data_IF_881399389088
#
_entry.id   IF_881399389088
#
_cell.length_a   1.000
_cell.length_b   1.000
_cell.length_c   1.000
_cell.angle_alpha   90.00
_cell.angle_beta   90.00
_cell.angle_gamma   90.00
#
_symmetry.space_group_name_H-M   'P 1'
#
loop_
_entity.id
_entity.type
_entity.pdbx_description
1 polymer ?
#
# COMPACT_ATOMS: atom_id res chain seq x y z
N UNK A 1 55.70 18.84 19.51
CA UNK A 1 54.73 19.30 20.46
C UNK A 1 53.98 18.36 18.95
N UNK A 2 52.98 17.02 19.51
CA UNK A 2 52.85 16.55 20.60
C UNK A 2 52.63 15.13 20.27
N UNK A 3 52.92 13.68 20.48
CA UNK A 3 52.75 12.39 20.09
C UNK A 3 51.42 11.63 20.72
N UNK A 4 51.17 10.46 19.98
CA UNK A 4 50.32 9.81 20.78
C UNK A 4 48.85 9.05 20.20
N UNK A 5 48.43 7.66 20.01
CA UNK A 5 48.69 7.01 20.15
C UNK A 5 47.24 6.07 19.25
N UNK A 6 47.79 4.78 19.05
CA UNK A 6 47.25 3.61 18.64
C UNK A 6 46.23 3.24 19.75
N UNK A 7 44.66 2.57 19.04
CA UNK A 7 44.36 1.70 20.12
C UNK A 7 43.55 0.78 19.00
N UNK A 8 44.41 -0.61 19.53
CA UNK A 8 43.66 -1.99 19.45
C UNK A 8 42.08 -2.56 19.88
N UNK A 9 41.34 -3.18 19.38
CA UNK A 9 40.50 -4.29 20.02
C UNK A 9 39.30 -4.10 20.52
N UNK A 10 38.31 -4.56 20.39
CA UNK A 10 37.62 -5.32 21.16
C UNK A 10 36.46 -6.36 20.67
N UNK A 11 36.70 -7.64 20.52
CA UNK A 11 36.05 -8.74 20.07
C UNK A 11 34.51 -9.25 20.94
N UNK A 12 33.48 -8.71 20.91
CA UNK A 12 32.24 -10.01 21.86
C UNK A 12 31.06 -9.79 20.65
N UNK A 13 30.36 -11.18 20.53
CA UNK A 13 30.37 -11.91 21.31
C UNK A 13 28.95 -12.52 21.76
N UNK A 14 28.01 -13.56 21.10
CA UNK A 14 26.82 -13.82 21.26
C UNK A 14 25.88 -13.06 21.25
N UNK A 15 24.44 -13.78 21.28
CA UNK A 15 23.82 -15.11 21.10
C UNK A 15 23.01 -15.21 20.13
N UNK A 16 22.78 -16.84 19.86
CA UNK A 16 21.55 -17.30 19.18
C UNK A 16 20.68 -17.89 20.25
N UNK A 17 19.03 -17.16 19.33
CA UNK A 17 18.00 -17.98 20.40
C UNK A 17 18.05 -19.01 19.67
N UNK A 18 17.83 -19.78 20.65
CA UNK A 18 17.28 -21.34 20.00
C UNK A 18 15.98 -21.12 20.15
N UNK A 19 14.35 -21.20 20.10
CA UNK A 19 13.43 -21.29 20.52
C UNK A 19 13.17 -22.88 20.12
N UNK A 20 13.19 -23.88 20.99
CA UNK A 20 12.33 -24.77 21.29
C UNK A 20 10.83 -25.01 21.58
N UNK A 21 9.75 -25.18 20.66
CA UNK A 21 8.62 -25.06 21.39
C UNK A 21 8.16 -26.93 21.55
N UNK A 22 8.18 -27.51 21.96
CA UNK A 22 8.25 -28.92 22.62
C UNK A 22 6.56 -28.64 23.52
N UNK A 23 5.55 -29.05 22.64
CA UNK A 23 4.22 -29.02 23.33
C UNK A 23 3.80 -30.58 23.48
N UNK A 24 4.42 -31.66 24.65
CA UNK A 24 3.62 -32.29 25.23
C UNK A 24 2.90 -32.21 25.69
N UNK A 25 1.52 -32.48 25.13
CA UNK A 25 -0.19 -32.70 25.75
C UNK A 25 -0.09 -33.66 26.25
N UNK A 26 -0.20 -34.23 27.09
CA UNK A 26 -0.48 -35.72 27.50
C UNK A 26 -1.67 -35.97 27.63
N UNK A 27 -2.57 -37.32 27.52
CA UNK A 27 -4.11 -37.57 27.89
C UNK A 27 -3.91 -39.39 28.11
N UNK A 28 -3.87 -39.73 28.73
CA UNK A 28 -4.43 -41.14 29.38
C UNK A 28 -4.79 -42.17 29.03
N UNK A 29 -4.62 -43.40 29.19
CA UNK A 29 -4.07 -44.26 30.22
C UNK A 29 -3.67 -45.93 29.98
N UNK A 30 -3.44 -46.49 30.60
CA UNK A 30 -3.37 -47.77 31.20
C UNK A 30 -2.11 -48.67 30.64
N UNK A 31 -1.50 -48.84 31.99
CA UNK A 31 -0.69 -50.30 31.89
C UNK A 31 0.02 -51.00 30.86
N UNK A 32 1.32 -51.78 30.91
CA UNK A 32 1.92 -52.76 30.76
C UNK A 32 2.08 -54.09 29.76
N UNK A 33 3.14 -53.76 28.97
CA UNK A 33 3.86 -54.59 28.12
C UNK A 33 3.38 -55.84 28.25
N UNK A 34 3.73 -57.12 27.11
CA UNK A 34 4.72 -56.97 25.95
C UNK A 34 4.82 -57.75 24.93
N UNK A 35 4.72 -57.50 23.89
CA UNK A 35 5.47 -58.38 22.77
C UNK A 35 4.22 -59.56 21.80
N UNK A 36 3.83 -59.06 20.73
CA UNK A 36 4.01 -59.28 19.74
C UNK A 36 3.66 -59.21 18.14
N UNK A 37 4.90 -58.90 17.24
CA UNK A 37 4.82 -58.55 16.11
C UNK A 37 3.59 -58.18 15.27
N UNK A 38 3.33 -56.96 14.88
CA UNK A 38 2.36 -56.01 14.08
C UNK A 38 3.02 -54.82 13.41
N UNK A 39 3.11 -54.91 11.88
CA UNK A 39 3.37 -54.29 10.28
C UNK A 39 3.85 -53.37 11.35
N UNK A 40 5.21 -52.88 10.62
CA UNK A 40 6.17 -51.74 10.50
C UNK A 40 4.98 -50.73 9.27
N UNK A 41 4.21 -49.71 10.22
CA UNK A 41 3.91 -49.04 9.76
C UNK A 41 4.83 -47.72 9.69
N UNK A 42 5.78 -47.48 8.60
CA UNK A 42 6.79 -46.67 7.88
C UNK A 42 5.89 -45.42 8.31
N UNK A 43 5.69 -44.68 8.79
CA UNK A 43 5.46 -43.09 8.89
C UNK A 43 6.25 -42.32 8.26
N UNK A 44 6.06 -42.35 6.64
CA UNK A 44 6.30 -41.52 5.64
C UNK A 44 6.36 -40.20 5.99
N UNK A 45 7.24 -39.32 6.88
CA UNK A 45 7.71 -38.36 7.12
C UNK A 45 7.48 -37.54 5.78
N UNK A 46 6.59 -37.64 4.93
CA UNK A 46 7.03 -36.76 3.18
C UNK A 46 7.74 -35.32 3.62
N UNK A 47 8.72 -36.22 3.70
CA UNK A 47 9.71 -34.84 3.03
C UNK A 47 8.93 -33.46 1.66
N UNK A 48 8.26 -32.16 2.82
CA UNK A 48 8.00 -31.65 2.09
C UNK A 48 8.75 -31.06 1.05
N UNK A 49 8.47 -30.86 -0.56
CA UNK A 49 9.21 -30.07 -1.38
C UNK A 49 9.75 -29.08 -1.37
N UNK A 50 10.92 -28.39 -1.62
CA UNK A 50 11.23 -27.12 -1.67
C UNK A 50 10.72 -26.21 -2.19
N UNK A 51 9.80 -26.55 -3.68
CA UNK A 51 8.53 -25.63 -4.32
C UNK A 51 7.16 -25.32 -3.13
N UNK A 52 7.05 -26.59 -2.59
CA UNK A 52 5.61 -26.61 -2.01
C UNK A 52 5.62 -26.09 -0.34
N UNK A 53 6.92 -25.25 0.10
CA UNK A 53 7.64 -24.72 1.45
C UNK A 53 7.67 -23.26 0.65
N UNK A 54 7.94 -23.24 -0.87
CA UNK A 54 8.23 -21.94 -0.61
C UNK A 54 7.13 -20.89 -1.32
N UNK A 55 5.83 -22.16 -1.96
CA UNK A 55 4.49 -21.28 -1.89
C UNK A 55 3.95 -21.07 -0.73
N UNK A 56 3.63 -21.96 0.13
CA UNK A 56 3.70 -21.78 1.29
C UNK A 56 3.80 -20.52 1.46
N UNK A 57 4.97 -20.55 2.15
CA UNK A 57 6.00 -19.19 2.52
C UNK A 57 5.53 -17.76 1.49
N UNK A 58 5.54 -17.77 0.43
CA UNK A 58 5.27 -16.76 -0.21
C UNK A 58 4.01 -16.03 0.58
N UNK A 59 2.58 -17.42 0.33
CA UNK A 59 1.35 -17.05 0.87
C UNK A 59 1.06 -16.54 1.81
N UNK A 60 2.34 -17.09 3.16
CA UNK A 60 1.98 -15.77 4.22
C UNK A 60 3.09 -14.36 4.46
N UNK A 61 3.59 -14.03 3.65
CA UNK A 61 4.54 -12.84 3.02
C UNK A 61 3.18 -12.11 2.75
N UNK A 62 2.26 -13.00 1.34
CA UNK A 62 1.40 -12.18 0.64
C UNK A 62 -0.13 -11.69 1.95
N UNK A 63 -0.17 -12.60 2.41
CA UNK A 63 -1.05 -12.26 3.45
C UNK A 63 -0.65 -11.22 4.79
N UNK A 64 0.95 -10.84 4.56
CA UNK A 64 1.49 -10.01 5.29
C UNK A 64 1.51 -8.66 4.45
N UNK A 65 1.38 -8.75 3.38
CA UNK A 65 1.57 -7.39 2.60
C UNK A 65 2.67 -7.44 2.11
N UNK A 66 3.75 -8.32 2.31
CA UNK A 66 5.06 -8.55 1.63
C UNK A 66 4.98 -9.15 0.44
N UNK A 67 4.75 -8.48 -0.66
CA UNK A 67 4.59 -8.61 -2.09
C UNK A 67 5.85 -8.87 -2.49
N UNK A 68 7.05 -8.12 -2.16
CA UNK A 68 8.37 -8.19 -2.52
C UNK A 68 9.41 -9.47 -2.10
N UNK A 69 9.03 -9.87 -0.90
CA UNK A 69 9.35 -10.69 -0.42
C UNK A 69 8.95 -11.91 -0.65
N UNK A 70 7.77 -12.43 -1.18
CA UNK A 70 7.33 -13.36 -1.53
C UNK A 70 7.38 -13.39 -2.74
N UNK A 71 8.15 -12.50 -3.92
CA UNK A 71 8.39 -12.80 -5.38
C UNK A 71 9.51 -13.50 -5.27
N UNK A 72 10.41 -12.57 -4.28
CA UNK A 72 11.79 -13.26 -3.87
C UNK A 72 12.07 -14.42 -3.85
N UNK A 73 11.00 -14.83 -2.90
CA UNK A 73 11.36 -16.00 -1.92
C UNK A 73 10.77 -17.44 -3.32
N UNK A 74 10.15 -16.96 -4.30
CA UNK A 74 9.48 -18.21 -4.91
C UNK A 74 10.96 -17.70 -6.18
N UNK A 75 11.77 -16.42 -6.50
CA UNK A 75 12.22 -16.57 -7.41
C UNK A 75 14.15 -16.95 -7.05
N UNK A 76 13.89 -17.87 -6.16
CA UNK A 76 15.42 -17.58 -4.96
C UNK A 76 15.47 -19.83 -5.19
N UNK A 77 14.11 -20.27 -5.88
CA UNK A 77 14.39 -21.52 -6.33
C UNK A 77 14.75 -21.49 -7.42
N UNK A 78 15.67 -22.86 -7.55
CA UNK A 78 16.71 -23.53 -8.36
C UNK A 78 14.86 -24.03 -9.16
N UNK A 79 14.38 -24.72 -8.13
CA UNK A 79 13.21 -26.04 -9.45
C UNK A 79 11.93 -25.82 -9.15
N UNK A 80 11.74 -24.59 -10.30
CA UNK A 80 10.28 -23.94 -9.97
C UNK A 80 9.11 -25.19 -10.88
N UNK A 81 8.15 -25.07 -10.47
CA UNK A 81 6.85 -25.64 -10.53
C UNK A 81 5.83 -24.96 -10.98
N UNK A 82 4.81 -25.29 -11.74
CA UNK A 82 3.69 -24.45 -12.27
C UNK A 82 3.20 -23.61 -11.43
N UNK A 83 3.00 -24.21 -10.29
CA UNK A 83 2.14 -23.32 -8.99
C UNK A 83 2.65 -22.36 -8.41
N UNK A 84 4.71 -22.03 -8.28
CA UNK A 84 5.15 -21.28 -8.22
C UNK A 84 5.42 -20.24 -9.11
N UNK A 85 5.41 -20.50 -10.39
CA UNK A 85 5.52 -19.92 -11.61
C UNK A 85 4.35 -19.34 -11.71
N UNK A 86 3.21 -20.05 -11.84
CA UNK A 86 2.00 -18.71 -11.83
C UNK A 86 1.74 -18.08 -10.26
N UNK A 87 2.28 -18.49 -9.25
CA UNK A 87 2.13 -17.00 -8.07
C UNK A 87 3.14 -15.96 -8.31
N UNK A 88 4.18 -16.11 -8.86
CA UNK A 88 5.21 -15.56 -9.53
C UNK A 88 4.64 -13.98 -10.82
N UNK A 89 4.02 -14.96 -11.74
CA UNK A 89 3.27 -14.08 -12.91
C UNK A 89 2.38 -13.14 -11.91
N UNK A 90 1.28 -13.45 -10.76
CA UNK A 90 0.49 -13.01 -10.36
C UNK A 90 0.93 -12.16 -9.49
N UNK A 91 2.06 -12.06 -9.10
CA UNK A 91 2.34 -11.51 -7.69
C UNK A 91 3.05 -9.95 -8.80
N UNK A 92 3.62 -10.43 -9.67
CA UNK A 92 4.72 -9.24 -10.74
C UNK A 92 3.45 -8.35 -11.35
N UNK A 93 2.60 -8.84 -12.05
CA UNK A 93 1.23 -8.51 -12.14
C UNK A 93 0.56 -7.29 -11.40
N UNK A 94 0.31 -8.09 -10.09
CA UNK A 94 0.13 -7.14 -8.93
C UNK A 94 0.56 -6.15 -7.88
N UNK A 95 2.20 -6.34 -8.83
CA UNK A 95 3.04 -4.77 -7.99
C UNK A 95 3.06 -3.70 -8.98
N UNK A 96 2.96 -4.64 -10.61
CA UNK A 96 2.83 -3.15 -11.52
C UNK A 96 1.76 -2.61 -11.70
N UNK A 97 0.59 -3.97 -11.37
CA UNK A 97 -0.83 -2.86 -10.91
C UNK A 97 -1.00 -1.97 -9.61
N UNK A 98 0.08 -2.10 -8.39
CA UNK A 98 -0.21 -1.43 -7.89
C UNK A 98 0.49 -0.13 -7.25
N UNK A 99 2.16 -0.34 -8.39
CA UNK A 99 2.65 0.80 -8.71
C UNK A 99 1.79 1.74 -9.47
N UNK A 100 0.63 1.52 -10.52
CA UNK A 100 -0.11 1.90 -11.60
C UNK A 100 -0.89 2.52 -10.50
N UNK A 101 -1.75 2.09 -9.67
CA UNK A 101 -2.91 2.67 -8.82
C UNK A 101 -1.99 4.34 -7.85
N UNK A 102 -1.25 3.56 -7.72
CA UNK A 102 0.06 4.35 -6.62
C UNK A 102 0.59 5.74 -7.61
N UNK A 103 0.46 5.87 -8.54
CA UNK A 103 0.66 6.66 -9.70
C UNK A 103 -0.52 7.35 -10.21
N UNK A 104 -1.64 6.94 -10.02
CA UNK A 104 -3.16 6.96 -10.51
C UNK A 104 -3.34 6.89 -11.56
N UNK A 105 -2.44 5.99 -12.18
CA UNK A 105 -2.88 5.66 -13.68
C UNK A 105 -3.94 4.64 -13.59
N UNK A 106 -5.01 4.68 -12.88
CA UNK A 106 -5.81 3.62 -12.90
C UNK A 106 -6.59 2.51 -14.18
N UNK A 107 -5.87 2.84 -15.35
CA UNK A 107 -6.26 1.95 -16.58
C UNK A 107 -5.26 0.96 -16.75
N UNK A 108 -4.51 1.43 -16.23
CA UNK A 108 -3.41 0.49 -16.11
C UNK A 108 -3.05 -0.18 -15.10
N UNK A 109 -3.14 -0.13 -13.95
CA UNK A 109 -3.90 -0.64 -12.80
C UNK A 109 -4.74 -1.84 -13.20
N UNK A 110 -5.74 -0.96 -13.92
CA UNK A 110 -6.84 -2.09 -14.29
C UNK A 110 -6.70 -3.34 -15.27
N UNK A 111 -5.89 -2.83 -16.27
CA UNK A 111 -4.93 -3.51 -17.03
C UNK A 111 -3.98 -4.84 -16.29
N UNK A 112 -3.52 -4.37 -15.39
CA UNK A 112 -2.29 -5.23 -15.46
C UNK A 112 -3.44 -6.34 -14.19
N UNK A 113 -4.58 -6.16 -13.60
CA UNK A 113 -5.12 -7.09 -12.87
C UNK A 113 -6.25 -8.21 -13.44
N UNK A 114 -6.54 -8.46 -14.86
CA UNK A 114 -7.59 -9.24 -15.70
C UNK A 114 -7.39 -10.43 -15.47
N UNK A 115 -6.56 -11.05 -15.22
CA UNK A 115 -6.59 -12.25 -15.13
C UNK A 115 -5.27 -13.04 -14.12
N UNK A 116 -5.45 -13.86 -13.09
CA UNK A 116 -4.88 -14.64 -12.34
C UNK A 116 -4.76 -16.06 -12.70
N UNK A 117 -3.37 -16.69 -13.11
CA UNK A 117 -2.70 -17.20 -13.15
C UNK A 117 -2.85 -18.64 -11.82
N UNK A 118 -2.28 -18.31 -10.81
CA UNK A 118 -2.08 -19.42 -9.18
C UNK A 118 -3.67 -19.26 -8.91
N UNK A 119 -3.42 -20.25 -8.19
CA UNK A 119 -4.92 -20.98 -7.10
C UNK A 119 -4.36 -20.34 -5.83
N UNK A 120 -3.51 -19.56 -5.69
CA UNK A 120 -3.49 -19.18 -4.06
C UNK A 120 -4.75 -17.87 -3.83
N UNK A 121 -5.18 -18.74 -2.47
CA UNK A 121 -6.55 -17.40 -2.18
C UNK A 121 -5.57 -15.95 -1.70
N UNK A 122 -4.21 -16.08 -0.72
CA UNK A 122 -4.12 -14.74 -0.62
C UNK A 122 -3.51 -14.31 -1.57
N UNK A 123 -3.66 -14.43 -2.65
CA UNK A 123 -3.17 -13.24 -4.12
C UNK A 123 -4.55 -13.02 -4.71
N UNK A 124 -5.17 -14.21 -4.91
CA UNK A 124 -6.66 -13.92 -5.36
C UNK A 124 -7.43 -12.57 -4.26
N UNK A 125 -7.62 -12.58 -2.90
CA UNK A 125 -7.67 -11.63 -2.02
C UNK A 125 -7.12 -10.20 -2.54
N UNK A 126 -5.55 -10.21 -2.10
CA UNK A 126 -5.43 -8.88 -2.76
C UNK A 126 -5.25 -8.33 -3.53
N UNK A 127 -5.85 -9.07 -4.84
CA UNK A 127 -5.84 -8.69 -6.47
C UNK A 127 -7.98 -8.06 -6.34
N UNK A 128 -8.46 -8.48 -5.71
CA UNK A 128 -9.94 -7.95 -5.25
C UNK A 128 -9.45 -6.84 -4.28
N UNK A 129 -8.93 -6.77 -3.09
CA UNK A 129 -9.07 -5.93 -2.57
C UNK A 129 -8.30 -3.96 -3.60
N UNK A 130 -7.30 -4.56 -4.51
CA UNK A 130 -6.65 -3.56 -5.37
C UNK A 130 -7.62 -3.40 -6.41
N UNK A 131 -8.92 -4.21 -7.46
CA UNK A 131 -9.44 -4.06 -8.19
C UNK A 131 -10.71 -3.32 -7.43
N UNK A 132 -10.87 -3.07 -5.84
CA UNK A 132 -11.76 -2.23 -5.32
C UNK A 132 -11.50 -1.04 -5.42
N UNK A 133 -10.15 -0.88 -4.88
CA UNK A 133 -9.61 0.21 -4.85
C UNK A 133 -9.74 1.22 -6.28
N UNK A 134 -8.93 -0.09 -6.81
CA UNK A 134 -9.08 1.09 -8.50
C UNK A 134 -10.29 1.22 -8.96
N UNK A 135 -11.41 0.61 -8.76
CA UNK A 135 -12.94 1.04 -9.18
C UNK A 135 -13.31 1.81 -8.29
N UNK A 136 -13.03 2.04 -6.99
CA UNK A 136 -13.58 3.35 -6.04
C UNK A 136 -13.33 4.54 -6.54
N UNK A 137 -11.72 4.48 -6.91
CA UNK A 137 -10.74 5.86 -7.66
C UNK A 137 -11.63 5.71 -9.09
N UNK A 138 -11.56 5.11 -10.32
CA UNK A 138 -12.39 5.34 -10.87
C UNK A 138 -14.03 5.94 -11.09
N UNK A 139 -14.51 5.21 -10.18
CA UNK A 139 -16.03 5.73 -10.04
C UNK A 139 -15.91 7.18 -9.37
N UNK A 140 -15.11 7.72 -8.00
CA UNK A 140 -15.19 8.99 -8.25
C UNK A 140 -14.82 9.72 -9.27
N UNK A 141 -13.89 9.48 -9.83
CA UNK A 141 -13.51 10.01 -11.05
C UNK A 141 -14.58 10.57 -12.31
N UNK A 142 -15.86 9.22 -12.47
CA UNK A 142 -16.64 9.29 -12.94
C UNK A 142 -17.76 10.14 -12.57
N UNK A 143 -17.88 9.97 -11.29
CA UNK A 143 -18.97 10.89 -10.76
C UNK A 143 -18.94 12.60 -10.81
N UNK A 144 -17.35 12.72 -11.17
CA UNK A 144 -16.91 13.99 -11.43
C UNK A 144 -17.34 14.65 -13.29
N UNK A 145 -17.39 13.30 -13.78
CA UNK A 145 -18.36 13.26 -15.27
C UNK A 145 -19.67 13.67 -15.42
N UNK A 146 -20.42 13.42 -14.91
CA UNK A 146 -21.64 12.97 -15.46
C UNK A 146 -23.05 14.35 -14.71
N UNK A 147 -21.97 15.04 -14.04
CA UNK A 147 -22.54 16.73 -13.66
C UNK A 147 -22.14 17.58 -15.10
N UNK A 148 -22.57 17.40 -16.46
CA UNK A 148 -21.74 18.11 -17.33
C UNK A 148 -23.20 17.56 -18.32
N UNK A 149 -24.24 17.42 -18.32
CA UNK A 149 -25.67 17.58 -19.03
C UNK A 149 -26.88 17.83 -18.83
N UNK A 150 -27.22 19.53 -18.73
CA UNK A 150 -28.67 20.06 -18.70
C UNK A 150 -28.61 21.21 -18.06
N UNK A 151 -28.69 22.30 -18.99
CA UNK A 151 -29.14 23.21 -18.90
C UNK A 151 -28.64 24.94 -19.33
N UNK A 152 -28.07 24.47 -21.19
CA UNK A 152 -27.76 25.79 -21.72
C UNK A 152 -29.22 26.07 -22.30
N UNK A 153 -29.90 27.40 -21.58
CA UNK A 153 -30.69 28.15 -22.23
C UNK A 153 -31.06 29.20 -21.32
N UNK A 154 -30.87 30.48 -21.02
CA UNK A 154 -31.55 31.90 -21.23
C UNK A 154 -31.18 32.95 -20.22
N UNK A 155 -30.90 34.07 -21.08
CA UNK A 155 -31.07 35.29 -20.37
C UNK A 155 -30.45 35.93 -19.18
N UNK A 156 -29.26 36.57 -19.62
CA UNK A 156 -29.03 38.15 -19.64
C UNK A 156 -29.75 39.01 -18.42
N UNK A 157 -29.39 39.11 -17.36
CA UNK A 157 -29.90 40.73 -16.83
C UNK A 157 -28.72 41.24 -15.69
N UNK A 158 -28.05 42.36 -16.15
CA UNK A 158 -27.27 43.26 -15.16
C UNK A 158 -28.07 43.68 -14.04
N UNK A 159 -27.48 43.54 -12.66
CA UNK A 159 -27.91 43.44 -11.26
C UNK A 159 -26.34 43.99 -10.15
N UNK A 160 -26.07 44.85 -10.05
CA UNK A 160 -25.19 45.38 -8.58
C UNK A 160 -26.70 45.25 -7.49
N UNK A 161 -26.10 44.00 -6.58
CA UNK A 161 -26.85 44.06 -5.19
C UNK A 161 -25.97 43.25 -4.26
N UNK A 162 -25.08 44.31 -3.42
CA UNK A 162 -24.47 43.74 -2.40
C UNK A 162 -25.31 43.25 -1.17
N UNK A 163 -24.97 41.84 -1.00
CA UNK A 163 -25.76 40.94 0.53
C UNK A 163 -24.41 40.58 0.83
N UNK A 164 -24.19 40.38 2.03
CA UNK A 164 -23.37 40.16 3.13
C UNK A 164 -24.05 38.64 3.52
N UNK A 165 -23.45 37.39 3.62
CA UNK A 165 -23.49 36.53 4.24
C UNK A 165 -23.90 35.17 4.06
N UNK A 166 -23.27 34.36 3.92
CA UNK A 166 -23.39 32.90 4.15
C UNK A 166 -21.82 31.66 3.66
N UNK A 167 -21.40 31.85 4.97
CA UNK A 167 -19.91 31.37 5.02
C UNK A 167 -19.93 30.48 5.31
N UNK A 168 -20.42 29.61 3.85
CA UNK A 168 -20.31 27.83 3.87
C UNK A 168 -20.37 27.66 2.44
N UNK A 169 -20.07 27.72 1.38
CA UNK A 169 -20.11 27.44 -0.04
C UNK A 169 -18.88 28.02 -0.58
N UNK A 170 -18.06 29.11 -0.31
CA UNK A 170 -17.07 29.58 -1.20
C UNK A 170 -15.99 28.58 -0.56
N UNK A 171 -15.66 27.68 0.37
CA UNK A 171 -14.58 27.24 0.35
C UNK A 171 -14.48 25.73 -0.46
N UNK A 172 -15.39 24.97 -0.84
CA UNK A 172 -15.42 24.10 -1.53
C UNK A 172 -15.50 24.30 -2.76
N UNK A 173 -16.13 25.58 -3.66
CA UNK A 173 -15.47 25.75 -4.87
C UNK A 173 -14.28 26.29 -5.18
N UNK A 174 -13.92 27.23 -4.27
CA UNK A 174 -12.17 27.71 -4.59
C UNK A 174 -11.30 26.43 -4.45
N UNK A 175 -11.50 25.86 -3.02
CA UNK A 175 -10.85 23.72 -3.37
C UNK A 175 -10.79 23.58 -4.60
N UNK A 176 -11.80 23.40 -5.36
CA UNK A 176 -12.29 22.68 -6.77
C UNK A 176 -10.99 23.02 -7.69
N UNK A 177 -11.35 24.53 -7.83
CA UNK A 177 -10.20 25.13 -8.68
C UNK A 177 -9.08 24.94 -8.43
N UNK A 178 -8.73 24.63 -6.93
CA UNK A 178 -7.04 24.54 -7.14
C UNK A 178 -6.87 23.08 -7.43
N UNK A 179 -7.63 22.29 -6.66
CA UNK A 179 -7.58 21.19 -7.46
C UNK A 179 -7.78 20.96 -8.65
N UNK A 180 -8.25 21.30 -9.87
CA UNK A 180 -8.21 21.17 -11.01
C UNK A 180 -7.11 21.54 -11.64
N UNK A 181 -6.47 23.12 -10.94
CA UNK A 181 -5.37 23.54 -11.47
C UNK A 181 -4.19 22.84 -11.00
N UNK A 182 -4.34 21.77 -10.31
CA UNK A 182 -3.02 21.13 -9.81
C UNK A 182 -2.93 19.83 -10.18
N UNK A 183 -1.99 19.44 -11.15
CA UNK A 183 -1.51 18.02 -11.69
C UNK A 183 -1.42 16.75 -10.25
N UNK A 184 -1.69 15.54 -10.48
CA UNK A 184 -1.29 14.78 -9.23
C UNK A 184 0.61 14.00 -9.07
N UNK A 185 0.91 14.68 -10.41
CA UNK A 185 2.35 14.88 -10.01
C UNK A 185 3.08 15.68 -9.05
N UNK A 186 2.42 16.55 -9.12
CA UNK A 186 3.03 17.89 -7.66
C UNK A 186 2.23 17.56 -6.79
N UNK A 187 1.68 16.65 -6.51
CA UNK A 187 0.86 16.45 -5.49
C UNK A 187 1.56 15.45 -5.06
N UNK A 188 2.42 14.53 -5.86
CA UNK A 188 3.00 13.24 -5.53
C UNK A 188 4.21 13.54 -5.19
N UNK A 189 4.75 14.60 -5.70
CA UNK A 189 5.95 15.13 -5.63
C UNK A 189 6.29 15.91 -4.35
N UNK A 190 5.25 16.91 -3.89
CA UNK A 190 5.63 17.45 -2.42
C UNK A 190 5.23 15.96 -1.69
N UNK A 191 3.91 14.92 -1.51
CA UNK A 191 4.14 13.75 -0.78
C UNK A 191 5.13 13.29 -0.62
N UNK A 192 6.24 13.16 -1.27
CA UNK A 192 7.65 12.61 -1.60
C UNK A 192 8.42 13.43 -0.60
N UNK A 193 8.44 14.92 -1.22
CA UNK A 193 9.07 15.07 -0.05
C UNK A 193 9.10 15.70 1.13
N UNK A 194 7.67 15.69 1.53
CA UNK A 194 7.44 16.05 2.77
C UNK A 194 7.20 14.77 3.81
N UNK A 195 7.32 13.58 3.00
CA UNK A 195 7.27 12.10 3.84
C UNK A 195 5.63 11.89 4.36
N UNK A 196 4.62 12.30 3.51
CA UNK A 196 3.23 12.40 3.18
C UNK A 196 2.90 11.28 2.06
N UNK A 197 3.76 10.49 2.12
CA UNK A 197 3.23 9.39 0.99
C UNK A 197 3.39 7.69 1.69
N UNK A 198 2.56 6.56 1.47
CA UNK A 198 2.40 5.19 1.76
C UNK A 198 1.39 5.50 2.42
N UNK A 199 1.28 4.16 3.21
CA UNK A 199 0.19 3.93 3.83
C UNK A 199 -0.62 4.31 5.11
N UNK A 200 -0.03 5.43 5.74
CA UNK A 200 -0.32 6.25 6.75
C UNK A 200 -1.14 6.98 6.90
N UNK A 201 -2.27 6.90 5.84
CA UNK A 201 -3.77 7.65 5.31
C UNK A 201 -3.73 9.28 5.83
N UNK A 202 -2.82 9.71 4.98
CA UNK A 202 -2.53 11.29 4.73
C UNK A 202 -3.43 11.20 3.57
N UNK A 203 -3.94 12.62 3.87
CA UNK A 203 -5.13 13.49 2.56
C UNK A 203 -4.09 14.67 2.17
N UNK A 204 -3.90 15.00 0.97
CA UNK A 204 -3.55 16.17 0.40
C UNK A 204 -4.13 16.34 -0.31
N UNK A 205 -5.11 17.85 0.31
CA UNK A 205 -5.93 18.45 -0.78
C UNK A 205 -5.38 20.05 -1.02
N UNK A 206 -5.41 20.09 -2.46
CA UNK A 206 -5.13 21.66 -3.23
C UNK A 206 -6.05 22.38 -2.87
N UNK A 207 -5.73 23.52 -2.54
CA UNK A 207 -6.09 24.82 -1.80
C UNK A 207 -6.11 26.14 -2.43
N UNK A 208 -4.89 25.93 -3.17
CA UNK A 208 -4.32 27.14 -4.43
C UNK A 208 -3.65 27.10 -5.04
N UNK A 209 -3.20 27.88 -6.15
CA UNK A 209 -2.19 28.21 -7.00
C UNK A 209 -1.81 29.66 -6.99
N UNK A 210 -0.67 29.88 -7.49
CA UNK A 210 -0.09 31.23 -7.88
C UNK A 210 0.65 30.53 -8.56
N UNK A 211 1.23 30.60 -10.13
CA UNK A 211 2.27 30.61 -10.99
C UNK A 211 2.80 28.80 -10.19
N UNK A 212 4.01 28.54 -10.01
CA UNK A 212 4.58 27.69 -9.84
C UNK A 212 4.30 27.07 -7.54
N UNK A 213 3.98 27.74 -7.75
CA UNK A 213 3.36 27.75 -6.19
C UNK A 213 2.32 27.02 -5.77
N UNK A 214 2.22 25.96 -5.04
CA UNK A 214 0.74 25.48 -4.65
C UNK A 214 0.73 25.60 -3.37
N UNK A 215 -0.34 25.44 -2.91
CA UNK A 215 -1.11 25.80 -1.28
C UNK A 215 -1.66 24.25 -0.86
N UNK A 216 -0.90 23.39 -0.16
CA UNK A 216 -1.69 22.17 0.12
C UNK A 216 -2.03 22.12 1.48
N UNK A 217 -3.53 21.74 1.52
CA UNK A 217 -3.41 21.34 3.26
C UNK A 217 -3.67 19.61 3.53
N UNK A 218 -2.50 19.48 4.61
CA UNK A 218 -2.54 17.63 4.61
C UNK A 218 -3.48 17.50 6.20
N UNK A 219 -3.75 16.21 6.06
CA UNK A 219 -4.59 15.42 7.18
C UNK A 219 -4.27 14.68 6.94
N UNK A 220 -4.41 14.02 8.04
CA UNK A 220 -3.78 12.12 8.83
C UNK A 220 -5.17 11.79 9.36
N UNK A 221 -5.39 10.41 8.95
CA UNK A 221 -6.97 10.01 8.86
C UNK A 221 -6.64 9.38 10.59
N UNK A 222 -7.59 9.38 11.80
CA UNK A 222 -7.36 8.35 12.26
C UNK A 222 -7.15 7.35 12.62
N UNK A 223 -6.96 6.58 13.10
CA UNK A 223 -6.63 4.81 13.12
C UNK A 223 -7.84 3.76 12.33
N UNK A 224 -9.00 5.05 12.93
CA UNK A 224 -11.01 4.31 12.68
C UNK A 224 -11.14 4.94 11.04
N UNK A 225 -10.64 6.03 10.35
CA UNK A 225 -10.70 6.59 9.07
C UNK A 225 -12.07 7.70 9.12
N UNK A 226 -12.22 7.80 10.50
CA UNK A 226 -13.61 8.89 10.53
C UNK A 226 -13.49 10.49 11.04
N UNK A 227 -12.43 10.57 11.53
CA UNK A 227 -12.22 12.15 11.76
C UNK A 227 -10.39 12.02 11.44
N UNK A 228 -10.43 12.97 10.29
CA UNK A 228 -9.18 13.89 9.88
C UNK A 228 -8.51 14.73 10.44
N UNK A 229 -7.48 14.68 11.08
CA UNK A 229 -6.74 15.45 12.00
C UNK A 229 -5.85 16.50 10.85
N UNK A 230 -5.83 17.51 11.12
CA UNK A 230 -5.18 18.66 10.02
C UNK A 230 -3.35 18.43 10.48
N UNK A 231 -2.76 18.15 9.66
CA UNK A 231 -1.83 18.00 10.18
C UNK A 231 -0.72 19.54 9.95
N UNK A 232 -0.94 19.97 8.86
CA UNK A 232 -0.87 21.65 8.62
C UNK A 232 -1.34 21.85 6.75
N UNK A 233 -0.75 23.46 6.80
CA UNK A 233 -1.23 23.77 5.24
C UNK A 233 0.36 23.78 4.93
N UNK A 234 0.45 23.60 3.72
CA UNK A 234 2.14 24.33 2.98
C UNK A 234 1.60 24.75 1.51
N UNK A 235 2.96 25.71 1.70
CA UNK A 235 3.17 26.22 0.37
C UNK A 235 4.39 25.02 -0.51
N UNK A 236 4.35 25.01 -1.13
CA UNK A 236 5.11 23.82 -2.44
C UNK A 236 5.62 24.79 -3.82
N UNK A 237 6.54 25.44 -4.17
CA UNK A 237 7.34 25.40 -5.31
C UNK A 237 7.65 24.23 -6.18
N UNK A 238 6.99 23.80 -7.51
CA UNK A 238 7.10 22.45 -7.95
C UNK A 238 8.68 22.60 -8.72
N UNK A 239 8.88 24.15 -9.07
CA UNK A 239 10.17 24.33 -9.52
C UNK A 239 11.43 24.04 -9.03
N UNK A 240 11.59 24.69 -7.37
CA UNK A 240 12.78 24.90 -7.09
C UNK A 240 12.28 23.35 -5.92
N UNK A 241 11.52 22.92 -5.52
CA UNK A 241 10.73 21.71 -4.59
C UNK A 241 11.00 22.67 -3.00
N UNK A 242 10.99 23.61 -3.27
CA UNK A 242 11.04 24.43 -1.86
C UNK A 242 9.17 24.51 -0.99
N UNK A 243 9.59 23.76 0.29
CA UNK A 243 8.44 23.52 1.27
C UNK A 243 8.09 24.60 2.15
N UNK A 244 7.02 25.55 2.58
CA UNK A 244 7.10 26.16 3.70
C UNK A 244 5.84 25.35 4.29
N UNK A 245 5.73 25.57 5.30
CA UNK A 245 4.50 25.32 6.59
C UNK A 245 3.54 26.99 6.86
N UNK A 246 2.70 27.10 6.55
CA UNK A 246 2.14 28.32 6.58
C UNK A 246 0.86 28.06 8.01
N UNK A 247 -0.03 27.49 8.26
CA UNK A 247 -0.13 27.13 9.05
C UNK A 247 -0.44 25.17 9.91
#
# INVERSE_FOLDING_TARGET
MTTIKFFKKAMVGTAAVATIFALAGCGKQSASSSDTSSSSASSVRSSESKASKAYRTANKLIQNHDYEGAYEQLNKLNDHNAQTEALADDLQSYMDAQKAYENGDYDSAKSNLKSQKSTSTAMRNAYADLQDKVSSAQGSNSAKSQSATTASAKSNSNANSSTTKSNGQQSAVANQAAADATSSDVVQQFANKMGFSGSQGYQIMPTGKTGNVYKFEVRQNNSDNTVANLIGIYQYNSQTGAVTKIA
#
